data_IF_879959754699
#
_entry.id   IF_879959754699
#
_cell.length_a   1.000
_cell.length_b   1.000
_cell.length_c   1.000
_cell.angle_alpha   90.00
_cell.angle_beta   90.00
_cell.angle_gamma   90.00
#
_symmetry.space_group_name_H-M   'P 1'
#
loop_
_entity.id
_entity.type
_entity.pdbx_description
1 polymer ?
#
# COMPACT_ATOMS: atom_id res chain seq x y z
N UNK A 1 -48.59 -5.78 -55.40
CA UNK A 1 -49.15 -6.50 -54.32
C UNK A 1 -47.95 -5.91 -53.09
N UNK A 2 -48.12 -5.64 -52.12
CA UNK A 2 -47.67 -4.92 -51.33
C UNK A 2 -46.96 -6.06 -49.97
N UNK A 3 -45.78 -5.90 -50.03
CA UNK A 3 -45.69 -6.78 -48.78
C UNK A 3 -44.09 -5.91 -47.91
N UNK A 4 -45.22 -5.02 -46.70
CA UNK A 4 -44.16 -4.47 -45.68
C UNK A 4 -43.46 -5.27 -44.80
N UNK A 5 -42.14 -4.85 -44.90
CA UNK A 5 -41.48 -5.86 -43.60
C UNK A 5 -41.11 -4.48 -42.92
N UNK A 6 -41.41 -3.92 -41.73
CA UNK A 6 -40.73 -2.77 -40.58
C UNK A 6 -39.09 -3.61 -40.15
N UNK A 7 -38.38 -2.99 -39.90
CA UNK A 7 -37.47 -2.34 -38.86
C UNK A 7 -36.69 -3.93 -38.37
N UNK A 8 -35.53 -3.56 -37.99
CA UNK A 8 -35.17 -3.50 -36.89
C UNK A 8 -33.78 -2.27 -36.95
N UNK A 9 -34.31 -1.13 -36.13
CA UNK A 9 -33.33 -0.22 -35.48
C UNK A 9 -32.87 -0.71 -34.30
N UNK A 10 -31.71 -1.42 -34.47
CA UNK A 10 -30.57 -1.59 -33.01
C UNK A 10 -30.18 -0.20 -32.29
N UNK A 11 -30.99 -0.06 -31.61
CA UNK A 11 -30.37 1.25 -30.64
C UNK A 11 -29.10 0.45 -29.34
N UNK A 12 -28.15 1.07 -29.77
CA UNK A 12 -26.69 0.76 -29.26
C UNK A 12 -27.17 1.27 -27.45
N UNK A 13 -27.67 1.04 -26.71
CA UNK A 13 -27.33 1.47 -25.66
C UNK A 13 -26.76 0.22 -24.70
N UNK A 14 -25.52 0.46 -24.25
CA UNK A 14 -24.91 0.30 -23.04
C UNK A 14 -23.80 1.51 -22.88
N UNK A 15 -24.04 1.93 -21.96
CA UNK A 15 -24.05 2.99 -20.61
C UNK A 15 -22.58 2.47 -20.16
N UNK A 16 -21.96 3.87 -20.66
CA UNK A 16 -20.72 4.61 -19.82
C UNK A 16 -21.19 4.42 -18.66
N UNK A 17 -20.55 3.51 -17.91
CA UNK A 17 -20.30 3.23 -16.60
C UNK A 17 -19.61 4.23 -15.80
N UNK A 18 -19.83 5.33 -15.23
CA UNK A 18 -18.55 6.12 -14.84
C UNK A 18 -18.61 5.52 -13.10
N UNK A 19 -18.32 4.01 -13.26
CA UNK A 19 -17.51 3.84 -12.01
C UNK A 19 -16.88 4.89 -11.76
N UNK A 20 -16.79 5.32 -10.40
CA UNK A 20 -16.03 5.96 -9.48
C UNK A 20 -15.36 4.70 -8.79
N UNK A 21 -14.69 3.87 -9.95
CA UNK A 21 -13.74 2.97 -9.35
C UNK A 21 -13.37 3.08 -8.40
N UNK A 22 -13.36 2.26 -6.69
CA UNK A 22 -11.89 2.81 -6.16
C UNK A 22 -10.55 2.32 -6.57
N UNK A 23 -10.22 3.12 -6.61
CA UNK A 23 -8.17 2.54 -6.97
C UNK A 23 -8.16 1.19 -6.49
N UNK A 24 -7.21 1.28 -7.35
CA UNK A 24 -6.17 -0.64 -6.62
C UNK A 24 -4.59 0.06 -6.89
N UNK A 25 -4.01 -0.39 -5.88
CA UNK A 25 -2.73 -0.36 -5.66
C UNK A 25 -1.76 -1.70 -6.71
N UNK A 26 -0.75 -2.08 -6.88
CA UNK A 26 0.27 -2.96 -7.38
C UNK A 26 0.66 -3.53 -5.98
N UNK A 27 0.52 -4.65 -4.89
CA UNK A 27 1.64 -5.02 -4.22
C UNK A 27 3.44 -4.90 -4.40
N UNK A 28 3.78 -4.23 -3.57
CA UNK A 28 5.35 -4.54 -4.03
C UNK A 28 5.90 -5.71 -3.46
N UNK A 29 7.19 -5.97 -4.26
CA UNK A 29 7.71 -7.44 -3.91
C UNK A 29 8.90 -6.61 -2.94
N UNK A 30 9.95 -7.22 -2.08
CA UNK A 30 10.77 -7.31 -1.35
C UNK A 30 12.30 -6.72 -2.07
N UNK A 31 11.83 -7.05 -3.48
CA UNK A 31 12.89 -6.60 -4.30
C UNK A 31 12.87 -4.77 -4.83
N UNK A 32 11.29 -4.63 -4.84
CA UNK A 32 11.18 -3.39 -4.91
C UNK A 32 11.47 -2.72 -3.99
N UNK A 33 11.21 -3.07 -2.72
CA UNK A 33 11.42 -2.35 -1.24
C UNK A 33 13.32 -2.57 -1.08
N UNK A 34 13.75 -3.06 -1.76
CA UNK A 34 15.47 -3.31 -1.37
C UNK A 34 15.61 -2.09 -2.17
N UNK A 35 15.79 -1.74 -3.56
CA UNK A 35 15.62 -0.98 -4.92
C UNK A 35 15.30 0.36 -4.18
N UNK A 36 14.35 0.83 -3.35
CA UNK A 36 13.75 1.94 -3.41
C UNK A 36 14.66 2.23 -2.09
N UNK A 37 15.10 1.47 -1.04
CA UNK A 37 16.10 1.68 -0.04
C UNK A 37 17.34 2.25 -0.82
N UNK A 38 18.11 1.61 -2.04
CA UNK A 38 18.79 1.76 -2.35
C UNK A 38 19.28 3.08 -3.59
N UNK A 39 18.11 3.31 -4.13
CA UNK A 39 18.21 4.48 -4.69
C UNK A 39 17.98 5.49 -4.56
N UNK A 40 17.06 5.90 -3.16
CA UNK A 40 16.67 6.84 -2.68
C UNK A 40 17.62 7.11 -1.53
N UNK A 41 18.77 6.34 -1.24
CA UNK A 41 20.23 6.55 -0.78
C UNK A 41 19.92 6.36 0.59
N UNK A 42 18.67 6.27 1.42
CA UNK A 42 17.91 5.59 2.66
C UNK A 42 18.57 4.28 3.48
N UNK A 43 19.28 3.39 2.67
CA UNK A 43 19.82 2.32 2.95
C UNK A 43 19.77 0.97 2.57
N UNK A 44 20.26 0.27 2.93
CA UNK A 44 20.21 -1.53 1.85
C UNK A 44 19.55 -2.19 2.84
N UNK A 45 19.00 -3.49 2.33
CA UNK A 45 18.50 -4.64 2.84
C UNK A 45 19.74 -5.31 4.05
N UNK A 46 20.63 -4.81 3.68
CA UNK A 46 21.99 -5.38 4.33
C UNK A 46 22.28 -4.56 5.51
N UNK A 47 21.70 -3.59 6.23
CA UNK A 47 22.08 -2.81 7.13
C UNK A 47 20.78 -3.15 8.18
N UNK A 48 19.54 -3.86 7.71
CA UNK A 48 18.38 -4.62 8.74
C UNK A 48 18.50 -5.70 8.79
N UNK A 49 17.38 -6.49 9.23
CA UNK A 49 17.31 -8.01 9.43
C UNK A 49 15.96 -8.27 8.24
N UNK A 50 16.34 -9.66 7.59
CA UNK A 50 15.13 -10.49 7.04
C UNK A 50 14.90 -11.63 7.23
N UNK A 51 14.27 -11.70 7.86
CA UNK A 51 13.33 -13.17 7.98
C UNK A 51 12.62 -13.67 7.19
N UNK A 52 11.84 -15.69 6.86
CA UNK A 52 11.88 -15.90 6.08
C UNK A 52 10.79 -16.84 7.24
N UNK A 53 9.54 -16.76 7.32
CA UNK A 53 8.48 -18.22 7.81
C UNK A 53 7.54 -18.50 7.28
N UNK A 54 6.84 -19.12 7.97
CA UNK A 54 5.51 -19.74 7.40
C UNK A 54 4.48 -18.70 6.80
N UNK A 55 4.28 -17.97 7.48
CA UNK A 55 3.35 -16.18 7.18
C UNK A 55 3.93 -15.31 6.21
N UNK A 56 5.46 -15.39 6.30
CA UNK A 56 5.99 -14.55 5.07
C UNK A 56 7.27 -14.33 5.31
N UNK A 57 7.82 -13.22 4.78
CA UNK A 57 9.08 -12.67 4.56
C UNK A 57 8.83 -11.59 5.04
N UNK A 58 9.78 -11.04 6.03
CA UNK A 58 9.96 -9.63 6.47
C UNK A 58 11.57 -8.83 6.34
N UNK A 59 11.50 -7.74 5.99
CA UNK A 59 12.50 -7.20 6.30
C UNK A 59 12.50 -5.94 7.29
N UNK A 60 13.12 -5.39 8.12
CA UNK A 60 13.36 -3.93 8.84
C UNK A 60 14.69 -3.48 8.67
N UNK A 61 14.26 -2.32 8.20
CA UNK A 61 15.39 -1.75 7.76
C UNK A 61 15.47 -0.28 8.58
N UNK A 62 16.82 0.10 9.87
CA UNK A 62 16.99 1.37 9.75
C UNK A 62 17.35 2.07 8.92
N UNK A 63 17.10 3.56 8.88
CA UNK A 63 17.40 4.42 7.47
C UNK A 63 18.59 4.87 8.14
N UNK A 64 19.13 5.76 6.81
CA UNK A 64 20.60 6.72 7.36
C UNK A 64 19.74 8.04 7.75
N UNK A 65 18.62 8.03 7.56
CA UNK A 65 18.13 9.67 7.60
C UNK A 65 17.29 9.48 9.30
N UNK A 66 17.31 8.34 10.14
CA UNK A 66 17.07 8.10 11.72
C UNK A 66 15.42 7.48 11.85
N UNK A 67 14.99 7.31 10.82
CA UNK A 67 13.23 6.65 10.87
C UNK A 67 13.67 4.88 10.49
N UNK A 68 12.72 3.90 10.93
CA UNK A 68 12.67 2.69 10.40
C UNK A 68 12.17 1.97 9.12
N UNK A 69 11.85 1.28 8.63
CA UNK A 69 11.20 0.61 7.58
C UNK A 69 10.76 -0.78 7.89
N UNK A 70 10.33 -0.88 7.98
CA UNK A 70 9.20 -2.71 7.72
C UNK A 70 8.69 -2.87 6.79
N UNK A 71 9.02 -3.93 5.98
CA UNK A 71 7.97 -4.65 5.06
C UNK A 71 7.64 -6.00 4.38
N UNK A 72 6.93 -6.04 4.82
CA UNK A 72 6.04 -7.47 4.53
C UNK A 72 5.64 -8.19 3.50
N UNK A 73 6.17 -9.56 2.89
CA UNK A 73 5.59 -9.84 1.92
C UNK A 73 4.56 -11.56 2.82
N UNK A 74 3.49 -11.27 3.49
CA UNK A 74 2.66 -12.06 4.15
C UNK A 74 2.20 -13.43 2.98
N UNK A 75 1.76 -14.56 3.65
CA UNK A 75 1.49 -15.55 2.92
C UNK A 75 0.00 -15.27 2.16
N UNK A 76 -0.90 -14.62 2.80
CA UNK A 76 -2.42 -14.08 1.82
C UNK A 76 -2.71 -12.90 2.97
N UNK A 77 -3.31 -12.31 2.03
CA UNK A 77 -3.83 -11.04 2.32
C UNK A 77 -5.02 -11.40 3.97
N UNK A 78 -5.14 -12.28 4.45
CA UNK A 78 -5.82 -12.60 5.87
C UNK A 78 -4.19 -12.01 6.82
N UNK A 79 -3.57 -13.06 6.79
CA UNK A 79 -2.31 -12.79 7.45
C UNK A 79 -1.85 -11.22 7.90
N UNK A 80 -1.84 -10.22 6.06
CA UNK A 80 -1.31 -9.15 6.14
C UNK A 80 -2.04 -8.06 7.01
N UNK A 81 -3.57 -7.78 6.71
CA UNK A 81 -4.76 -7.23 6.88
C UNK A 81 -4.70 -7.55 8.55
N UNK A 82 -4.23 -8.60 9.61
CA UNK A 82 -4.10 -9.02 10.66
C UNK A 82 -2.71 -8.58 11.21
N UNK A 83 -1.91 -8.53 10.32
CA UNK A 83 -0.44 -8.00 11.26
C UNK A 83 -0.66 -6.53 10.86
N UNK A 84 -1.58 -5.80 9.69
CA UNK A 84 -1.88 -3.92 9.73
C UNK A 84 -2.72 -3.50 10.86
N UNK A 85 -3.48 -4.23 11.47
CA UNK A 85 -4.19 -4.01 12.57
C UNK A 85 -3.44 -4.44 13.76
N UNK A 86 -2.96 -5.43 13.79
CA UNK A 86 -2.07 -5.66 15.30
C UNK A 86 -1.10 -4.74 15.32
N UNK A 87 -0.48 -4.14 14.56
CA UNK A 87 0.73 -3.27 14.45
C UNK A 87 -0.03 -1.17 14.60
N UNK A 88 -1.19 -1.04 13.85
CA UNK A 88 -1.71 -0.25 14.01
C UNK A 88 -2.39 0.37 15.22
N UNK A 89 -2.82 -0.86 16.23
CA UNK A 89 -3.59 -0.75 16.74
C UNK A 89 -4.68 0.05 16.81
N UNK A 90 -5.83 -0.42 15.92
CA UNK A 90 -6.19 0.11 14.98
C UNK A 90 -7.52 1.19 16.15
N UNK A 91 -7.96 0.91 16.98
CA UNK A 91 -8.64 1.42 17.95
C UNK A 91 -8.02 2.95 18.06
N UNK A 92 -6.89 3.43 17.88
CA UNK A 92 -6.00 4.74 18.04
C UNK A 92 -5.18 5.18 17.13
N UNK A 93 -6.37 5.09 15.57
CA UNK A 93 -6.26 5.70 14.33
C UNK A 93 -7.06 6.54 14.04
N UNK A 94 -6.70 7.91 13.62
CA UNK A 94 -7.56 9.14 13.20
C UNK A 94 -7.90 8.84 11.70
N UNK A 95 -6.14 8.83 10.93
CA UNK A 95 -6.62 8.65 9.63
C UNK A 95 -6.45 7.47 8.95
N UNK A 96 -7.73 6.77 7.71
CA UNK A 96 -7.46 6.21 7.41
C UNK A 96 -7.43 6.01 5.61
N UNK A 97 -7.49 5.86 5.16
CA UNK A 97 -7.76 5.87 3.13
C UNK A 97 -8.19 4.05 2.82
N UNK A 98 -9.42 3.81 2.39
CA UNK A 98 -9.55 2.64 1.93
C UNK A 98 -9.68 2.74 0.68
N UNK A 99 -8.91 1.70 -0.41
CA UNK A 99 -8.80 1.67 -2.00
C UNK A 99 -9.84 0.22 -2.06
N UNK A 100 -9.60 -0.46 -3.04
CA UNK A 100 -10.18 -2.33 -3.30
C UNK A 100 -9.40 -2.55 -2.71
N UNK A 101 -8.00 -2.58 -2.81
CA UNK A 101 -6.94 -3.85 -2.80
C UNK A 101 -6.07 -3.46 -1.43
N UNK A 102 -6.16 -1.98 -0.92
CA UNK A 102 -5.52 -1.58 0.10
C UNK A 102 -5.80 -0.69 1.14
N UNK A 103 -5.66 -0.52 1.89
CA UNK A 103 -5.30 0.64 3.37
C UNK A 103 -4.04 1.37 3.45
N UNK A 104 -3.95 2.68 3.66
CA UNK A 104 -3.32 3.24 4.58
C UNK A 104 -3.79 3.60 5.57
N UNK A 105 -3.27 4.25 6.55
CA UNK A 105 -3.21 4.62 8.01
C UNK A 105 -2.53 5.31 8.82
N UNK A 106 -2.34 6.39 9.66
CA UNK A 106 -1.45 7.32 10.07
C UNK A 106 -1.91 7.61 11.03
N UNK A 107 -0.37 7.28 11.79
CA UNK A 107 -0.78 7.86 13.68
C UNK A 107 0.50 8.85 14.20
N UNK A 108 0.11 9.78 15.09
CA UNK A 108 1.19 10.71 15.65
C UNK A 108 0.97 10.06 17.07
N UNK A 109 2.16 10.43 17.53
CA UNK A 109 2.16 9.94 19.04
C UNK A 109 3.12 10.87 19.41
N UNK A 110 2.78 11.65 20.35
CA UNK A 110 4.03 12.97 20.61
C UNK A 110 5.38 13.24 19.26
N UNK A 111 6.19 13.33 19.17
CA UNK A 111 7.26 13.49 18.30
C UNK A 111 7.61 12.63 16.78
N UNK A 112 6.82 11.02 17.22
CA UNK A 112 6.99 9.63 16.27
C UNK A 112 5.67 9.80 15.33
N UNK A 113 5.52 9.82 14.39
CA UNK A 113 4.97 9.59 13.54
C UNK A 113 5.17 7.87 12.86
N UNK A 114 3.73 7.46 12.85
CA UNK A 114 3.79 5.89 12.05
C UNK A 114 2.91 6.16 11.00
N UNK A 115 2.97 5.10 9.83
CA UNK A 115 2.96 5.32 8.27
C UNK A 115 2.60 3.48 7.92
N UNK A 116 1.17 3.44 7.78
CA UNK A 116 0.81 1.78 7.85
C UNK A 116 0.60 1.63 6.56
N UNK A 117 0.71 1.29 5.67
CA UNK A 117 0.33 0.13 4.43
C UNK A 117 -0.11 -1.38 4.05
N UNK A 118 -1.14 -1.29 4.33
CA UNK A 118 -1.38 -2.95 3.33
C UNK A 118 -1.99 -2.72 1.99
N UNK A 119 -1.35 -4.09 1.35
CA UNK A 119 -2.10 -4.03 -0.20
C UNK A 119 -1.89 -5.41 -0.45
N UNK A 120 -3.25 -5.69 -0.82
CA UNK A 120 -2.83 -7.38 -0.71
C UNK A 120 -2.55 -8.28 0.09
N UNK A 121 -1.26 -8.97 -0.11
CA UNK A 121 -0.82 -9.68 1.17
C UNK A 121 1.05 -9.31 1.43
N UNK A 122 0.91 -7.68 1.40
CA UNK A 122 2.04 -7.03 1.38
C UNK A 122 1.85 -5.91 2.82
N UNK A 123 2.73 -5.63 3.61
CA UNK A 123 2.88 -4.53 4.28
C UNK A 123 4.33 -3.62 4.20
N UNK A 124 4.06 -2.44 4.40
CA UNK A 124 4.53 -1.60 4.17
C UNK A 124 4.45 -0.79 5.77
N UNK A 125 4.83 -0.71 6.60
CA UNK A 125 5.29 -0.04 8.22
C UNK A 125 6.42 1.11 8.47
N UNK A 126 6.69 2.20 8.42
CA UNK A 126 7.35 3.32 8.66
C UNK A 126 7.22 4.26 9.91
N UNK A 127 7.96 3.89 11.09
CA UNK A 127 8.19 4.66 12.43
C UNK A 127 9.23 5.67 12.10
N UNK A 128 8.97 7.34 12.62
CA UNK A 128 10.02 8.02 12.38
C UNK A 128 9.24 9.36 13.42
N UNK A 129 10.47 10.14 13.59
CA UNK A 129 9.98 11.52 13.97
C UNK A 129 9.32 12.25 12.95
N UNK A 130 8.24 12.81 13.82
CA UNK A 130 6.95 13.83 12.67
C UNK A 130 8.17 15.21 11.80
N UNK A 131 9.39 14.95 11.85
CA UNK A 131 9.92 16.13 10.85
C UNK A 131 10.44 15.03 9.43
N UNK A 132 10.20 13.76 9.94
CA UNK A 132 10.80 12.39 8.48
C UNK A 132 9.28 12.63 7.71
N UNK A 133 7.88 12.53 8.42
CA UNK A 133 6.60 12.29 7.59
C UNK A 133 6.42 12.62 5.83
N UNK A 134 7.19 13.74 5.49
CA UNK A 134 7.20 13.65 4.24
C UNK A 134 8.04 12.57 3.23
N UNK A 135 9.06 12.37 4.02
CA UNK A 135 9.98 11.62 3.50
C UNK A 135 9.83 10.24 3.17
N UNK A 136 8.66 9.91 4.66
CA UNK A 136 8.32 8.29 4.47
C UNK A 136 7.17 8.30 3.63
N UNK A 137 6.29 9.58 3.67
CA UNK A 137 5.37 9.51 2.77
C UNK A 137 5.73 9.42 0.75
N UNK A 138 6.83 10.20 0.60
CA UNK A 138 7.35 9.75 -0.43
C UNK A 138 7.95 8.68 -0.62
N UNK A 139 8.51 7.96 0.17
CA UNK A 139 9.86 6.30 -0.17
C UNK A 139 8.13 5.73 -0.32
N UNK A 140 7.23 5.66 0.30
CA UNK A 140 5.63 4.94 -0.35
C UNK A 140 5.29 5.36 -1.55
N UNK A 141 5.12 6.25 -1.94
CA UNK A 141 5.01 6.68 -3.14
C UNK A 141 6.20 6.24 -4.01
N UNK A 142 7.61 6.08 -4.59
CA UNK A 142 8.38 5.31 -4.92
C UNK A 142 8.06 3.79 -4.75
N UNK A 143 7.28 3.30 -4.11
CA UNK A 143 7.14 1.73 -4.20
C UNK A 143 5.93 1.40 -5.10
N UNK A 144 5.16 2.76 -5.31
CA UNK A 144 4.06 2.83 -5.82
C UNK A 144 2.92 2.78 -5.17
N UNK A 145 2.88 3.15 -3.85
CA UNK A 145 1.99 3.45 -2.57
C UNK A 145 1.09 4.34 -3.13
N UNK A 146 1.21 5.39 -4.16
CA UNK A 146 0.76 6.94 -4.38
C UNK A 146 -0.82 6.32 -4.07
N UNK A 147 -1.59 6.97 -3.13
CA UNK A 147 -3.27 7.12 -2.83
C UNK A 147 -3.40 8.24 -3.78
N UNK A 148 -2.92 9.21 -4.24
CA UNK A 148 -3.08 10.98 -4.78
C UNK A 148 -3.39 10.22 -6.80
#
# INVERSE_FOLDING_TARGET
>A
MRRRSAAVMSVITAVMMAGCGLRSLTPATQADFGKVLEDGGYGSLEDGYTTDSEDGSTAIVPTKNGWVAGFYVCADSEVAETEFYNECNAAELEDFEDGRNYTIAEKTIGESHFYYIVVDNTCLFMEGSTENEEEMKQFAKELGYDAQ
#
